data_IF_196105201227
#
_entry.id   IF_196105201227
#
_cell.length_a   1.000
_cell.length_b   1.000
_cell.length_c   1.000
_cell.angle_alpha   90.00
_cell.angle_beta   90.00
_cell.angle_gamma   90.00
#
_symmetry.space_group_name_H-M   'P 1'
#
loop_
_entity.id
_entity.type
_entity.pdbx_description
1 polymer ?
#
# COMPACT_ATOMS: atom_id res chain seq x y z
N UNK A 1 -10.91 7.25 13.98
CA UNK A 1 -10.32 6.06 12.60
C UNK A 1 -11.11 6.46 11.79
N UNK A 2 -10.51 5.92 10.24
CA UNK A 2 -11.34 6.40 9.24
C UNK A 2 -12.26 5.54 8.78
N UNK A 3 -13.30 6.21 8.56
CA UNK A 3 -14.74 4.99 8.13
C UNK A 3 -14.45 5.13 6.53
N UNK A 4 -14.10 3.94 5.99
CA UNK A 4 -13.96 4.00 4.61
C UNK A 4 -15.11 3.34 3.63
N UNK A 5 -16.51 2.58 4.64
CA UNK A 5 -17.44 2.66 4.05
C UNK A 5 -18.09 3.77 3.84
N UNK A 6 -18.27 4.66 4.60
CA UNK A 6 -19.12 6.08 4.32
C UNK A 6 -18.22 6.95 3.69
N UNK A 7 -16.96 6.70 3.51
CA UNK A 7 -16.21 7.49 2.28
C UNK A 7 -16.66 7.28 0.85
N UNK A 8 -16.57 5.90 0.61
CA UNK A 8 -16.81 4.91 -0.70
C UNK A 8 -18.07 5.46 -1.09
N UNK A 9 -19.19 5.11 0.04
CA UNK A 9 -20.79 5.42 -0.72
C UNK A 9 -21.11 7.07 -0.56
N UNK A 10 -20.46 7.87 -0.24
CA UNK A 10 -20.92 9.37 -0.18
C UNK A 10 -19.64 10.16 -1.28
N UNK A 11 -20.05 10.69 -2.77
CA UNK A 11 -19.22 11.21 -3.58
C UNK A 11 -18.44 12.22 -3.00
N UNK A 12 -19.29 13.42 -2.34
CA UNK A 12 -18.67 14.53 -1.84
C UNK A 12 -17.37 13.92 -1.19
N UNK A 13 -17.48 13.14 -0.11
CA UNK A 13 -16.34 12.75 0.84
C UNK A 13 -15.36 11.77 0.44
N UNK A 14 -15.74 11.07 -0.86
CA UNK A 14 -14.48 10.33 -1.63
C UNK A 14 -13.68 11.62 -2.32
N UNK A 15 -14.31 12.72 -3.09
CA UNK A 15 -13.64 13.55 -4.04
C UNK A 15 -13.06 14.72 -2.81
N UNK A 16 -13.20 14.90 -1.79
CA UNK A 16 -12.72 15.61 -0.64
C UNK A 16 -11.53 14.77 -0.28
N UNK A 17 -11.44 13.38 -0.17
CA UNK A 17 -10.20 12.74 0.02
C UNK A 17 -9.25 11.86 -1.06
N UNK A 18 -9.83 12.24 -2.15
CA UNK A 18 -8.97 11.87 -3.53
C UNK A 18 -8.76 12.90 -4.96
N UNK A 19 -9.99 13.65 -4.21
CA UNK A 19 -9.42 14.98 -6.06
C UNK A 19 -10.66 14.31 -6.57
N UNK A 20 -10.97 12.66 -7.01
CA UNK A 20 -11.44 12.41 -8.00
C UNK A 20 -12.99 12.56 -7.61
N UNK A 21 -13.18 12.16 -8.94
CA UNK A 21 -15.49 11.62 -9.29
C UNK A 21 -15.08 10.49 -8.84
N UNK A 22 -16.53 9.38 -8.60
CA UNK A 22 -16.47 8.41 -8.25
C UNK A 22 -16.87 7.75 -9.61
N UNK A 23 -16.41 8.47 -10.60
CA UNK A 23 -15.94 7.31 -11.93
C UNK A 23 -14.89 6.97 -12.68
N UNK A 24 -13.71 8.23 -12.78
CA UNK A 24 -12.59 8.28 -12.65
C UNK A 24 -11.53 7.04 -11.13
N UNK A 25 -12.59 7.51 -10.35
CA UNK A 25 -11.85 6.50 -9.39
C UNK A 25 -12.18 4.98 -9.55
N UNK A 26 -13.45 4.81 -10.46
CA UNK A 26 -13.69 3.43 -10.29
C UNK A 26 -13.00 2.94 -11.38
N UNK A 27 -12.50 3.19 -12.77
CA UNK A 27 -11.70 3.80 -13.47
C UNK A 27 -10.09 3.13 -13.01
N UNK A 28 -9.43 3.72 -11.89
CA UNK A 28 -8.38 3.22 -11.51
C UNK A 28 -8.47 1.98 -10.75
N UNK A 29 -9.59 1.59 -10.21
CA UNK A 29 -9.82 -0.04 -9.81
C UNK A 29 -9.17 -1.08 -10.63
N UNK A 30 -8.78 -1.53 -11.95
CA UNK A 30 -8.69 -2.34 -13.13
C UNK A 30 -6.94 -2.17 -12.87
N UNK A 31 -6.54 -0.37 -12.95
CA UNK A 31 -5.06 -0.41 -12.77
C UNK A 31 -4.92 -0.98 -11.67
N UNK A 32 -5.19 -0.86 -10.70
CA UNK A 32 -4.92 -0.52 -9.50
C UNK A 32 -4.66 -2.27 -9.32
N UNK A 33 -5.60 -3.01 -9.56
CA UNK A 33 -5.66 -4.49 -9.26
C UNK A 33 -4.33 -4.98 -10.10
N UNK A 34 -4.28 -4.85 -11.73
CA UNK A 34 -3.04 -5.22 -11.79
C UNK A 34 -1.40 -4.74 -11.66
N UNK A 35 -1.22 -3.71 -10.60
CA UNK A 35 -0.42 -3.19 -10.49
C UNK A 35 -0.23 -3.61 -8.59
N UNK A 36 -1.13 -3.68 -8.19
CA UNK A 36 -1.09 -4.48 -7.00
C UNK A 36 -0.82 -6.32 -7.19
N UNK A 37 -1.34 -6.85 -8.19
CA UNK A 37 -1.13 -8.02 -8.51
C UNK A 37 0.15 -8.29 -8.58
N UNK A 38 1.22 -7.45 -9.90
CA UNK A 38 2.24 -7.36 -9.86
C UNK A 38 3.55 -7.40 -8.46
N UNK A 39 3.00 -6.25 -7.71
CA UNK A 39 3.84 -5.61 -6.98
C UNK A 39 3.80 -6.90 -5.43
N UNK A 40 2.54 -7.22 -5.08
CA UNK A 40 2.53 -8.73 -4.33
C UNK A 40 3.40 -9.54 -5.23
N UNK A 41 3.37 -10.16 -5.87
CA UNK A 41 4.09 -11.49 -6.41
C UNK A 41 5.47 -10.74 -6.58
N UNK A 42 6.39 -9.60 -7.05
CA UNK A 42 7.54 -8.87 -6.84
C UNK A 42 7.62 -8.69 -5.45
N UNK A 43 6.85 -8.91 -4.03
CA UNK A 43 7.66 -7.95 -2.87
C UNK A 43 7.78 -9.61 -1.93
N UNK A 44 6.88 -10.44 -2.68
CA UNK A 44 7.15 -11.94 -1.94
C UNK A 44 8.54 -12.52 -2.19
N UNK A 45 8.74 -11.98 -3.58
CA UNK A 45 9.89 -12.66 -4.12
C UNK A 45 11.73 -11.81 -3.94
N UNK A 46 10.96 -10.63 -3.20
CA UNK A 46 12.71 -9.54 -3.02
C UNK A 46 12.47 -8.86 -1.98
N UNK A 47 11.82 -9.62 -0.44
CA UNK A 47 12.27 -9.13 0.67
C UNK A 47 13.38 -10.06 0.77
N UNK A 48 14.60 -9.28 0.59
CA UNK A 48 16.00 -9.23 1.29
C UNK A 48 16.04 -7.97 2.37
N UNK A 49 16.49 -8.96 3.52
CA UNK A 49 16.90 -7.90 4.60
C UNK A 49 17.77 -7.61 4.42
N UNK A 50 18.55 -5.94 4.56
CA UNK A 50 19.86 -5.30 4.46
C UNK A 50 20.88 -6.77 5.03
N UNK A 51 22.15 -6.54 4.85
CA UNK A 51 23.34 -7.25 5.28
C UNK A 51 23.39 -6.65 6.57
N UNK A 52 23.09 -7.14 7.68
CA UNK A 52 23.43 -6.98 8.86
C UNK A 52 22.10 -6.36 9.68
N UNK A 53 20.43 -6.13 9.13
CA UNK A 53 19.32 -6.19 9.28
C UNK A 53 19.14 -6.90 9.89
N UNK A 54 18.89 -7.12 11.18
CA UNK A 54 18.36 -8.26 12.24
C UNK A 54 19.67 -9.03 13.08
N UNK A 55 21.11 -8.57 12.95
CA UNK A 55 22.37 -9.21 13.82
C UNK A 55 22.49 -8.28 14.93
N UNK A 56 22.06 -8.97 15.91
CA UNK A 56 22.36 -8.19 17.70
C UNK A 56 23.91 -7.96 17.39
N UNK A 57 24.15 -6.89 17.93
CA UNK A 57 25.89 -6.57 18.01
C UNK A 57 25.74 -7.13 19.00
N UNK A 58 26.98 -8.26 19.03
CA UNK A 58 27.57 -9.11 20.08
C UNK A 58 29.02 -7.95 20.44
N UNK A 59 28.91 -7.19 21.69
CA UNK A 59 30.16 -6.81 22.36
C UNK A 59 31.48 -7.99 22.24
N UNK A 60 32.18 -7.17 21.18
CA UNK A 60 33.70 -8.07 21.05
C UNK A 60 34.35 -7.96 22.51
N UNK A 61 34.33 -8.93 23.76
CA UNK A 61 35.48 -8.86 24.60
C UNK A 61 36.96 -8.57 24.23
N UNK A 62 37.18 -7.85 24.76
CA UNK A 62 39.00 -8.08 24.52
C UNK A 62 39.58 -9.05 25.66
#
# INVERSE_FOLDING_TARGET
>A
MLNLDRILNQERLLREMTGLNRQAFNELLSQFADTYERTVFNSLANRKRAPGGGRKPTLRSI
#
